data_IF_761622600025
#
_entry.id   IF_761622600025
#
_cell.length_a   1.000
_cell.length_b   1.000
_cell.length_c   1.000
_cell.angle_alpha   90.00
_cell.angle_beta   90.00
_cell.angle_gamma   90.00
#
_symmetry.space_group_name_H-M   'P 1'
#
loop_
_entity.id
_entity.type
_entity.pdbx_description
1 polymer ?
#
# COMPACT_ATOMS: atom_id res chain seq x y z
N UNK A 1 9.91 -5.60 5.40
CA UNK A 1 10.65 -5.43 4.65
C UNK A 1 10.68 -3.58 3.46
N UNK A 2 10.98 -2.89 3.50
CA UNK A 2 9.85 -1.73 2.61
C UNK A 2 10.92 -1.46 1.01
N UNK A 3 9.99 -0.71 0.19
CA UNK A 3 10.54 -0.99 -1.37
C UNK A 3 10.15 0.55 -1.37
N UNK A 4 11.30 1.38 -1.99
CA UNK A 4 10.78 3.00 -2.10
C UNK A 4 10.41 3.19 -3.97
N UNK A 5 9.73 3.49 -4.08
CA UNK A 5 9.69 3.61 -5.56
C UNK A 5 9.17 5.37 -6.02
N UNK A 6 10.00 6.39 -6.70
CA UNK A 6 10.12 7.42 -6.67
C UNK A 6 8.88 7.87 -8.16
N UNK A 7 7.88 8.95 -7.88
CA UNK A 7 7.19 9.12 -8.43
C UNK A 7 7.06 10.31 -9.61
N UNK A 8 7.12 10.81 -10.35
CA UNK A 8 7.13 11.83 -10.94
C UNK A 8 6.17 12.90 -10.69
N UNK A 9 6.90 14.36 -10.29
CA UNK A 9 5.71 15.16 -9.41
C UNK A 9 5.82 16.91 -9.91
N UNK A 10 4.59 17.14 -9.60
CA UNK A 10 4.90 18.59 -9.17
C UNK A 10 5.54 19.24 -8.32
N UNK A 11 6.59 19.93 -8.34
CA UNK A 11 7.35 20.60 -6.85
C UNK A 11 6.43 21.57 -6.57
N UNK A 12 5.82 21.30 -5.27
CA UNK A 12 5.36 21.52 -4.70
C UNK A 12 5.93 21.98 -3.18
N UNK A 13 6.85 22.48 -2.77
CA UNK A 13 8.02 22.14 -2.16
C UNK A 13 8.40 24.06 -1.92
N UNK A 14 7.74 24.60 -3.53
CA UNK A 14 8.29 25.98 -3.49
C UNK A 14 7.56 26.88 -2.88
N UNK A 15 6.67 26.17 -1.97
CA UNK A 15 5.74 26.81 -1.55
C UNK A 15 5.64 27.14 -0.27
N UNK A 16 6.63 25.89 0.10
CA UNK A 16 7.17 26.68 1.62
C UNK A 16 6.55 25.80 2.46
N UNK A 17 5.12 25.95 2.48
CA UNK A 17 4.02 25.18 3.69
C UNK A 17 3.49 24.05 3.35
N UNK A 18 3.57 23.22 2.32
CA UNK A 18 3.25 22.31 1.57
C UNK A 18 3.26 20.92 2.03
N UNK A 19 2.50 19.97 2.57
CA UNK A 19 2.91 18.91 3.37
C UNK A 19 3.46 17.70 1.86
N UNK A 20 4.81 17.42 2.46
CA UNK A 20 5.16 16.73 0.82
C UNK A 20 3.83 14.82 1.20
N UNK A 21 3.37 14.62 0.23
CA UNK A 21 2.47 13.14 0.09
C UNK A 21 3.22 11.92 -0.03
N UNK A 22 3.31 10.73 0.75
CA UNK A 22 3.77 9.79 0.03
C UNK A 22 2.90 8.41 0.50
N UNK A 23 2.87 7.71 -0.53
CA UNK A 23 1.86 6.69 -0.65
C UNK A 23 2.37 5.54 -0.05
N UNK A 24 1.66 4.88 0.81
CA UNK A 24 1.69 3.37 1.81
C UNK A 24 1.12 2.63 0.87
N UNK A 25 1.60 1.60 0.44
CA UNK A 25 0.87 0.70 -0.26
C UNK A 25 0.87 -0.84 0.33
N UNK A 26 0.20 -1.52 0.52
CA UNK A 26 0.05 -2.91 1.27
C UNK A 26 -0.85 -3.80 0.40
N UNK A 27 0.15 -5.63 0.30
CA UNK A 27 -0.54 -6.41 -0.33
C UNK A 27 -1.67 -6.83 0.26
N UNK A 28 -2.26 -6.38 1.38
CA UNK A 28 -3.72 -7.01 2.03
C UNK A 28 -4.76 -5.43 1.73
N UNK A 29 -4.91 -5.29 2.93
CA UNK A 29 -5.95 -3.82 3.05
C UNK A 29 -5.24 -3.26 3.88
N UNK A 30 -5.81 -1.75 3.42
CA UNK A 30 -5.65 -0.57 4.32
C UNK A 30 -7.68 -0.45 5.16
N UNK A 31 -6.43 0.76 6.03
CA UNK A 31 -5.31 1.55 6.67
C UNK A 31 -4.03 0.31 7.53
N UNK A 32 -3.59 0.27 7.85
CA UNK A 32 -2.35 -0.55 8.38
C UNK A 32 -2.09 0.42 9.26
N UNK A 33 -3.03 -0.03 10.33
CA UNK A 33 -2.71 0.99 11.95
C UNK A 33 -1.74 0.50 12.74
N UNK A 34 -1.38 -0.96 12.35
CA UNK A 34 0.04 -1.69 13.32
C UNK A 34 1.10 -0.57 12.41
N UNK A 35 1.18 -0.55 11.35
CA UNK A 35 2.62 -0.08 10.71
C UNK A 35 3.08 1.23 10.60
N UNK A 36 1.57 2.18 10.61
CA UNK A 36 1.83 3.67 10.08
C UNK A 36 2.48 4.17 11.31
N UNK A 37 1.88 3.94 12.53
CA UNK A 37 2.69 4.75 14.06
C UNK A 37 3.96 4.38 14.13
N UNK A 38 4.48 3.72 13.55
CA UNK A 38 5.79 3.41 13.34
C UNK A 38 6.59 3.94 12.60
N UNK A 39 6.20 4.25 11.38
CA UNK A 39 6.92 5.03 10.35
C UNK A 39 6.47 6.34 10.62
N UNK A 40 5.79 6.99 10.62
CA UNK A 40 5.11 8.57 10.84
C UNK A 40 6.17 9.41 11.66
N UNK A 41 6.46 8.32 12.76
CA UNK A 41 8.18 9.47 13.46
C UNK A 41 9.13 9.62 12.71
N UNK A 42 9.82 8.38 11.70
CA UNK A 42 10.57 8.49 10.98
C UNK A 42 10.59 9.45 9.58
N UNK A 43 9.21 9.60 9.00
CA UNK A 43 9.01 10.70 8.15
C UNK A 43 8.90 12.13 8.35
N UNK A 44 8.79 12.21 9.35
CA UNK A 44 8.14 13.95 9.99
C UNK A 44 6.80 14.17 9.94
N UNK A 45 6.76 15.12 10.56
CA UNK A 45 5.30 15.75 10.76
C UNK A 45 5.06 16.67 9.51
N UNK A 46 6.18 16.70 8.52
CA UNK A 46 5.32 17.76 7.39
C UNK A 46 5.27 16.59 6.20
N UNK A 47 5.24 15.03 6.54
CA UNK A 47 4.66 14.36 6.11
C UNK A 47 3.02 13.93 6.10
N UNK A 48 2.42 13.42 4.70
CA UNK A 48 1.09 13.33 5.04
C UNK A 48 1.41 11.70 4.04
N UNK A 49 1.14 10.66 4.82
CA UNK A 49 0.87 9.52 4.56
C UNK A 49 -0.55 9.05 3.88
N UNK A 50 -0.81 8.81 2.74
CA UNK A 50 -1.85 8.07 1.84
C UNK A 50 -1.62 6.94 1.75
N UNK A 51 -2.30 5.93 2.23
CA UNK A 51 -2.11 4.28 2.30
C UNK A 51 -3.77 4.04 1.40
N UNK A 52 -3.03 2.78 0.48
CA UNK A 52 -4.15 1.82 0.15
C UNK A 52 -3.79 0.51 -0.25
N UNK A 53 -4.63 -0.05 -0.21
CA UNK A 53 -3.97 -1.43 -0.16
C UNK A 53 -4.87 -2.70 -1.33
N UNK A 54 -4.09 -3.92 -1.73
CA UNK A 54 -4.67 -4.47 -3.17
C UNK A 54 -5.90 -5.08 -2.78
N UNK A 55 -6.16 -5.59 -1.70
CA UNK A 55 -7.36 -6.20 -1.09
C UNK A 55 -8.27 -4.97 -1.12
N UNK A 56 -8.22 -3.77 -0.77
CA UNK A 56 -9.07 -2.77 -0.56
C UNK A 56 -10.64 -3.05 -1.10
N UNK A 57 -11.79 -2.65 -0.56
CA UNK A 57 -12.84 -2.90 -1.04
C UNK A 57 -13.46 -4.23 -1.48
N UNK A 58 -12.56 -5.46 -1.40
CA UNK A 58 -12.60 -6.55 -1.42
C UNK A 58 -13.45 -7.38 0.05
N UNK A 59 -14.77 -8.24 -0.10
CA UNK A 59 -15.05 -9.14 0.99
C UNK A 59 -14.31 -9.73 1.26
N UNK A 60 -14.56 -10.45 2.39
CA UNK A 60 -14.12 -11.86 2.49
C UNK A 60 -14.11 -13.10 1.50
N UNK A 61 -15.33 -12.93 1.06
CA UNK A 61 -15.69 -13.97 0.05
C UNK A 61 -15.12 -14.00 -1.17
N UNK A 62 -14.85 -12.58 -1.54
CA UNK A 62 -13.97 -12.39 -2.97
C UNK A 62 -12.33 -12.75 -2.62
N UNK A 63 -11.81 -12.59 -1.44
CA UNK A 63 -10.32 -12.71 -1.13
C UNK A 63 -10.58 -14.33 -0.78
N UNK A 64 -11.36 -15.04 -0.63
CA UNK A 64 -11.09 -16.07 -0.25
C UNK A 64 -11.27 -17.11 -2.35
N UNK A 65 -11.03 -16.64 -2.60
CA UNK A 65 -11.70 -16.77 -4.19
C UNK A 65 -10.09 -16.91 -5.04
N UNK A 66 -9.22 -16.00 -4.37
CA UNK A 66 -7.93 -16.12 -4.55
C UNK A 66 -7.12 -17.10 -3.94
N UNK A 67 -7.55 -18.04 -4.50
CA UNK A 67 -6.42 -19.49 -4.23
C UNK A 67 -5.07 -19.17 -4.76
N UNK A 68 -3.86 -19.94 -4.44
CA UNK A 68 -2.68 -19.67 -5.37
C UNK A 68 -2.97 -20.96 -6.20
N UNK A 69 -2.49 -20.74 -6.94
CA UNK A 69 -2.12 -21.55 -8.45
C UNK A 69 -0.94 -22.55 -8.05
N UNK A 70 -0.88 -23.40 -8.62
CA UNK A 70 0.09 -24.63 -8.46
C UNK A 70 1.76 -23.67 -9.39
N UNK A 71 2.47 -23.62 -8.59
CA UNK A 71 3.89 -22.57 -8.66
C UNK A 71 3.95 -21.52 -8.49
N UNK A 72 2.66 -20.74 -8.40
CA UNK A 72 3.07 -19.42 -8.05
C UNK A 72 3.47 -19.08 -6.05
N UNK A 73 3.65 -18.06 -6.26
CA UNK A 73 4.07 -17.50 -4.87
C UNK A 73 2.84 -17.01 -4.12
N UNK A 74 2.77 -17.72 -3.16
CA UNK A 74 1.92 -17.33 -1.86
C UNK A 74 1.86 -16.48 -0.64
N UNK A 75 0.90 -15.28 -0.76
CA UNK A 75 1.30 -14.58 -0.31
C UNK A 75 0.43 -14.34 1.32
N UNK A 76 0.64 -14.13 2.24
CA UNK A 76 -0.45 -13.72 3.43
C UNK A 76 -0.03 -12.55 3.71
N UNK A 77 -1.37 -11.93 4.14
CA UNK A 77 -1.46 -10.25 4.79
C UNK A 77 -2.35 -10.69 5.86
N UNK A 78 -2.67 -9.58 6.92
CA UNK A 78 -3.29 -9.08 7.60
C UNK A 78 -4.68 -8.85 7.11
N UNK A 79 -5.86 -9.14 7.66
CA UNK A 79 -6.91 -7.89 7.32
C UNK A 79 -7.32 -6.79 8.21
N UNK A 80 -8.08 -6.20 8.10
CA UNK A 80 -8.30 -5.22 8.58
C UNK A 80 -9.11 -5.16 10.07
N UNK A 81 -10.19 -6.73 10.34
CA UNK A 81 -10.60 -6.90 11.29
C UNK A 81 -9.47 -8.00 12.16
N UNK A 82 -8.55 -7.99 11.51
CA UNK A 82 -7.34 -8.62 12.26
C UNK A 82 -7.57 -10.23 12.11
N UNK A 83 -7.87 -10.70 11.53
CA UNK A 83 -7.33 -12.10 10.54
C UNK A 83 -6.79 -11.67 9.30
N UNK A 84 -6.07 -13.22 9.26
CA UNK A 84 -5.06 -13.53 8.26
C UNK A 84 -5.76 -14.07 6.86
N UNK A 85 -5.35 -13.68 5.83
CA UNK A 85 -6.01 -13.57 4.24
C UNK A 85 -4.33 -14.50 3.71
N UNK A 86 -4.37 -15.49 2.91
CA UNK A 86 -3.69 -16.23 2.30
C UNK A 86 -4.66 -16.15 0.60
N UNK A 87 -2.93 -15.62 -0.32
CA UNK A 87 -4.16 -15.63 -1.98
C UNK A 87 -2.68 -15.59 -2.74
N UNK A 88 -2.69 -15.60 -3.63
CA UNK A 88 -1.68 -15.84 -4.74
C UNK A 88 -1.36 -14.77 -5.55
N UNK A 89 -0.73 -14.75 -5.56
CA UNK A 89 0.59 -13.59 -5.92
C UNK A 89 0.07 -12.68 -7.70
N UNK A 90 -0.73 -14.26 -8.53
CA UNK A 90 -1.21 -13.58 -9.63
C UNK A 90 -2.04 -12.36 -9.75
N UNK A 91 -3.03 -12.46 -8.54
CA UNK A 91 -4.58 -11.97 -8.51
C UNK A 91 -3.95 -10.78 -7.59
N UNK A 92 -3.19 -10.27 -7.24
CA UNK A 92 -2.40 -9.16 -6.21
C UNK A 92 -1.88 -8.03 -7.21
N UNK A 93 -0.98 -8.54 -8.38
CA UNK A 93 -0.34 -8.00 -9.29
C UNK A 93 -0.87 -6.51 -10.01
N UNK A 94 -1.78 -6.58 -10.58
CA UNK A 94 -3.03 -5.70 -11.56
C UNK A 94 -3.45 -4.68 -10.12
N UNK A 95 -3.59 -5.34 -9.16
CA UNK A 95 -4.15 -4.44 -8.48
C UNK A 95 -3.42 -3.59 -7.61
N UNK A 96 -2.21 -4.11 -7.22
CA UNK A 96 -1.08 -3.47 -6.82
C UNK A 96 -0.68 -2.05 -7.86
N UNK A 97 -0.75 -2.87 -8.93
CA UNK A 97 -1.00 -1.75 -10.52
C UNK A 97 -1.87 -0.26 -10.09
N UNK A 98 -2.87 -0.85 -9.79
CA UNK A 98 -4.46 0.18 -9.73
C UNK A 98 -3.58 0.96 -8.39
N UNK A 99 -3.22 0.71 -7.56
CA UNK A 99 -2.82 1.30 -6.30
C UNK A 99 -1.85 2.34 -6.72
N UNK A 100 -1.04 2.22 -7.53
CA UNK A 100 0.03 2.96 -7.59
C UNK A 100 -0.24 4.03 -8.84
N UNK A 101 -1.13 3.73 -9.51
CA UNK A 101 -1.54 4.37 -10.49
C UNK A 101 -2.93 5.56 -9.37
N UNK A 102 -3.70 5.34 -8.77
CA UNK A 102 -4.16 5.65 -8.18
C UNK A 102 -3.46 7.32 -7.50
N UNK A 103 -2.57 6.35 -6.31
CA UNK A 103 -1.47 6.96 -5.94
C UNK A 103 -0.81 8.09 -6.61
N UNK A 104 -0.60 8.03 -7.68
CA UNK A 104 0.03 8.88 -8.32
C UNK A 104 -0.79 9.81 -8.89
N UNK A 105 -1.95 9.95 -9.04
CA UNK A 105 -2.88 10.64 -9.69
C UNK A 105 -2.97 11.69 -8.36
N UNK A 106 -3.09 10.99 -7.25
CA UNK A 106 -2.99 11.95 -6.18
C UNK A 106 -2.04 12.54 -5.31
N UNK A 107 -0.66 12.88 -6.43
CA UNK A 107 0.47 13.64 -6.21
C UNK A 107 1.27 12.71 -5.05
N UNK A 108 1.29 11.79 -5.28
CA UNK A 108 2.76 11.41 -4.02
C UNK A 108 4.03 11.82 -4.83
N UNK A 109 4.75 11.84 -3.45
CA UNK A 109 6.16 11.90 -4.42
C UNK A 109 7.08 10.73 -4.14
N UNK A 110 6.50 9.80 -3.60
CA UNK A 110 7.02 8.30 -3.07
C UNK A 110 5.59 7.49 -2.59
N UNK A 111 6.15 6.10 -3.47
CA UNK A 111 5.64 5.20 -2.78
C UNK A 111 6.16 4.08 -1.68
N UNK A 112 5.89 3.97 -0.72
CA UNK A 112 6.49 2.70 0.10
C UNK A 112 5.58 0.84 -0.02
N UNK A 113 6.27 0.56 -0.64
CA UNK A 113 5.54 -0.95 -0.67
C UNK A 113 5.58 -1.74 1.38
N UNK A 114 4.64 -1.80 1.72
CA UNK A 114 4.65 -2.15 3.25
C UNK A 114 4.49 -4.04 3.04
N UNK A 115 5.66 -4.66 3.10
CA UNK A 115 5.64 -5.82 3.17
C UNK A 115 5.79 -6.67 4.25
N UNK A 116 4.85 -7.35 4.98
CA UNK A 116 5.07 -8.11 6.56
C UNK A 116 5.16 -9.29 6.32
N UNK A 117 5.18 -10.04 5.02
CA UNK A 117 4.39 -11.14 4.92
C UNK A 117 6.13 -12.23 5.43
#
# INVERSE_FOLDING_TARGET
MWTVTDSPQTNDSERGITMKKIGAITVGQSPRVDLIPEIQPILGDSVEIIQAGALDGLSKEEIAKFVPRPGENVLVSRLTDGTSATFGESYILPRLQLCIDDLEQQGVSLILFLCTG
#
